data_IF_722320040240
#
_entry.id   IF_722320040240
#
_cell.length_a   1.000
_cell.length_b   1.000
_cell.length_c   1.000
_cell.angle_alpha   90.00
_cell.angle_beta   90.00
_cell.angle_gamma   90.00
#
_symmetry.space_group_name_H-M   'P 1'
#
loop_
_entity.id
_entity.type
_entity.pdbx_description
1 polymer ?
#
# COMPACT_ATOMS: atom_id res chain seq x y z
N UNK A 1 19.58 15.24 8.64
CA UNK A 1 20.09 14.73 7.29
C UNK A 1 18.76 14.63 6.38
N UNK A 2 18.40 15.34 5.39
CA UNK A 2 17.74 14.92 4.71
C UNK A 2 17.80 13.14 3.70
N UNK A 3 16.45 12.69 4.12
CA UNK A 3 16.05 11.39 3.32
C UNK A 3 16.08 11.48 2.07
N UNK A 4 16.80 11.05 1.16
CA UNK A 4 15.80 10.79 -0.23
C UNK A 4 14.78 10.13 -0.27
N UNK A 5 13.85 10.07 -1.03
CA UNK A 5 12.68 8.88 -1.18
C UNK A 5 13.29 7.64 -1.28
N UNK A 6 13.99 7.25 -1.71
CA UNK A 6 14.69 5.52 -1.60
C UNK A 6 14.88 5.38 -0.56
N UNK A 7 15.66 6.42 0.16
CA UNK A 7 16.01 5.98 1.78
C UNK A 7 14.96 5.69 2.06
N UNK A 8 13.34 6.21 2.18
CA UNK A 8 12.61 6.35 2.83
C UNK A 8 11.87 4.81 2.88
N UNK A 9 12.08 4.26 1.24
CA UNK A 9 11.54 3.75 0.32
C UNK A 9 12.47 1.91 1.55
N UNK A 10 13.45 2.35 1.29
CA UNK A 10 14.21 1.45 1.47
C UNK A 10 14.07 0.92 3.75
N UNK A 11 14.28 1.99 3.93
CA UNK A 11 13.86 1.74 5.49
C UNK A 11 12.41 1.24 6.24
N UNK A 12 11.94 1.68 5.42
CA UNK A 12 10.39 1.50 6.06
C UNK A 12 9.19 0.46 5.06
N UNK A 13 9.72 0.54 3.57
CA UNK A 13 8.39 -0.16 2.73
C UNK A 13 9.54 -1.52 2.49
N UNK A 14 10.79 -1.70 1.54
CA UNK A 14 11.25 -2.62 1.10
C UNK A 14 11.16 -4.11 1.90
N UNK A 15 10.69 -4.37 2.92
CA UNK A 15 10.43 -4.99 3.88
C UNK A 15 8.92 -5.30 3.58
N UNK A 16 8.23 -4.50 3.71
CA UNK A 16 6.61 -4.47 3.65
C UNK A 16 6.08 -5.40 2.54
N UNK A 17 6.69 -5.96 1.56
CA UNK A 17 6.33 -7.30 -0.01
C UNK A 17 7.09 -8.12 0.54
N UNK A 18 6.17 -9.19 0.74
CA UNK A 18 6.72 -11.13 0.62
C UNK A 18 7.20 -11.24 -0.52
N UNK A 19 8.19 -12.04 -0.79
CA UNK A 19 8.46 -12.84 -1.93
C UNK A 19 7.22 -13.66 -2.67
N UNK A 20 6.67 -12.89 -3.75
CA UNK A 20 5.53 -13.25 -4.46
C UNK A 20 5.58 -13.59 -5.84
N UNK A 21 5.74 -15.09 -5.95
CA UNK A 21 5.56 -15.70 -7.92
C UNK A 21 4.83 -15.05 -8.65
N UNK A 22 3.83 -14.08 -8.54
CA UNK A 22 3.20 -13.48 -9.52
C UNK A 22 3.48 -11.43 -9.53
N UNK A 23 4.60 -11.22 -8.92
CA UNK A 23 5.47 -10.25 -8.84
C UNK A 23 7.01 -10.27 -9.77
N UNK A 24 7.05 -9.69 -10.97
CA UNK A 24 7.75 -10.43 -12.28
C UNK A 24 8.72 -8.56 -11.79
N UNK A 25 8.17 -7.86 -10.86
CA UNK A 25 8.90 -6.65 -10.76
C UNK A 25 7.85 -5.73 -9.32
N UNK A 26 9.24 -5.96 -8.10
CA UNK A 26 8.95 -5.23 -7.20
C UNK A 26 8.81 -4.16 -6.44
N UNK A 27 9.34 -3.33 -5.54
CA UNK A 27 9.45 -2.20 -5.02
C UNK A 27 10.94 -2.25 -5.76
N UNK A 28 11.35 -0.73 -5.72
CA UNK A 28 12.67 -0.23 -6.28
C UNK A 28 13.21 0.36 -7.90
N UNK A 29 11.84 0.52 -8.65
CA UNK A 29 11.74 0.57 -9.96
C UNK A 29 10.30 1.78 -10.25
N UNK A 30 10.51 2.73 -11.04
CA UNK A 30 9.33 3.07 -11.71
C UNK A 30 7.90 2.71 -11.29
N UNK A 31 7.71 1.43 -11.58
CA UNK A 31 6.79 0.77 -11.07
C UNK A 31 6.24 -0.67 -11.02
N UNK A 32 5.65 -1.60 -10.60
CA UNK A 32 5.75 -3.01 -10.44
C UNK A 32 4.84 -3.73 -11.17
N UNK A 33 5.68 -5.12 -11.87
CA UNK A 33 4.73 -5.36 -12.80
C UNK A 33 4.11 -6.65 -12.24
N UNK A 34 3.06 -6.93 -12.33
CA UNK A 34 2.34 -8.06 -11.48
C UNK A 34 1.34 -9.17 -12.96
N UNK A 35 1.75 -10.36 -12.66
CA UNK A 35 1.54 -11.54 -13.94
C UNK A 35 0.21 -12.32 -12.84
N UNK A 36 -1.18 -11.77 -13.01
CA UNK A 36 -2.07 -12.65 -12.59
C UNK A 36 -2.12 -14.07 -12.51
N UNK A 37 -2.87 -15.07 -11.93
CA UNK A 37 -3.00 -16.42 -12.72
C UNK A 37 -3.93 -16.10 -13.24
N UNK A 38 -3.82 -17.36 -14.56
CA UNK A 38 -4.72 -17.66 -15.88
C UNK A 38 -6.04 -17.69 -15.12
N UNK A 39 -6.80 -17.10 -15.66
CA UNK A 39 -8.00 -17.02 -15.87
C UNK A 39 -8.48 -16.21 -14.43
N UNK A 40 -8.19 -15.53 -13.60
CA UNK A 40 -8.52 -14.48 -12.88
C UNK A 40 -8.33 -13.28 -12.91
N UNK A 41 -8.93 -12.06 -12.19
CA UNK A 41 -8.99 -10.73 -12.58
C UNK A 41 -7.72 -10.12 -11.01
N UNK A 42 -7.25 -9.06 -11.66
CA UNK A 42 -6.55 -7.95 -10.37
C UNK A 42 -7.56 -7.14 -10.17
N UNK A 43 -7.93 -7.41 -8.81
CA UNK A 43 -8.65 -5.56 -8.35
C UNK A 43 -7.42 -5.07 -7.24
N UNK A 44 -7.50 -3.55 -7.90
CA UNK A 44 -6.71 -2.84 -7.09
C UNK A 44 -7.40 -1.44 -6.30
N UNK A 45 -7.94 -1.43 -4.92
CA UNK A 45 -8.66 -0.04 -4.50
C UNK A 45 -7.08 0.61 -3.95
N UNK A 46 -7.23 1.97 -4.08
CA UNK A 46 -6.51 3.17 -3.91
C UNK A 46 -7.06 4.36 -3.06
N UNK A 47 -7.08 4.95 -1.92
CA UNK A 47 -7.60 5.73 -1.29
C UNK A 47 -6.87 6.76 -0.91
N UNK A 48 -6.88 8.05 -0.81
CA UNK A 48 -6.13 9.13 0.28
C UNK A 48 -7.08 9.45 1.59
N UNK A 49 -6.28 9.38 2.36
CA UNK A 49 -6.74 10.24 3.46
C UNK A 49 -5.83 11.58 4.02
N UNK A 50 -6.68 11.93 4.07
CA UNK A 50 -6.36 13.54 4.56
C UNK A 50 -7.06 14.19 5.88
N UNK A 51 -5.57 14.94 6.77
CA UNK A 51 -6.08 15.15 7.54
C UNK A 51 -7.18 16.79 7.87
N UNK A 52 -8.03 16.34 9.13
CA UNK A 52 -9.08 17.36 8.98
C UNK A 52 -9.88 17.04 8.10
N UNK A 53 -9.97 16.11 7.14
CA UNK A 53 -11.52 15.22 6.64
C UNK A 53 -11.67 14.33 6.71
N UNK A 54 -10.78 13.34 6.81
CA UNK A 54 -10.75 11.77 7.42
C UNK A 54 -10.26 11.41 8.56
N UNK A 55 -9.21 11.85 9.35
CA UNK A 55 -8.74 11.97 10.22
C UNK A 55 -8.45 13.77 10.86
N UNK A 56 -8.17 13.42 12.13
CA UNK A 56 -7.57 14.49 13.33
C UNK A 56 -6.26 14.66 13.36
N UNK A 57 -5.55 15.84 13.94
CA UNK A 57 -4.49 16.02 13.55
C UNK A 57 -3.61 15.42 15.26
N UNK A 58 -4.68 14.68 16.14
CA UNK A 58 -4.24 14.35 17.31
C UNK A 58 -4.18 12.74 17.08
N UNK A 59 -4.36 12.02 15.70
CA UNK A 59 -4.74 10.55 16.19
C UNK A 59 -3.68 10.05 16.16
N UNK A 60 -4.01 8.75 17.18
CA UNK A 60 -2.44 8.17 17.26
C UNK A 60 -1.94 7.47 15.96
N UNK A 61 -0.66 7.58 15.66
CA UNK A 61 0.01 7.47 14.39
C UNK A 61 -0.84 5.76 13.69
N UNK A 62 -0.46 4.78 14.67
CA UNK A 62 -0.64 3.46 14.77
C UNK A 62 -2.25 3.23 14.52
N UNK A 63 -3.52 3.67 14.72
CA UNK A 63 -4.42 3.63 14.97
C UNK A 63 -4.72 4.63 13.14
N UNK A 64 -4.55 5.41 12.83
CA UNK A 64 -4.03 6.14 11.31
C UNK A 64 -3.76 5.25 10.66
N UNK A 65 -2.44 4.29 10.59
CA UNK A 65 -2.08 3.39 9.99
C UNK A 65 -3.06 2.15 9.98
N UNK A 66 -3.76 1.48 10.66
CA UNK A 66 -4.39 0.70 10.64
C UNK A 66 -5.67 1.29 9.76
N UNK A 67 -6.57 2.17 10.12
CA UNK A 67 -7.11 2.78 9.12
C UNK A 67 -7.23 3.10 7.48
N UNK A 68 -5.88 3.64 7.11
CA UNK A 68 -5.31 3.42 6.11
C UNK A 68 -5.11 2.13 5.64
N UNK A 69 -5.19 0.98 5.72
CA UNK A 69 -5.12 0.02 5.04
C UNK A 69 -6.86 -1.02 5.24
N UNK A 70 -7.24 -0.22 6.31
CA UNK A 70 -8.87 -0.55 6.59
C UNK A 70 -9.86 -0.85 5.36
N UNK A 71 -10.10 0.89 5.04
CA UNK A 71 -10.73 1.06 3.95
C UNK A 71 -10.93 0.52 2.75
N UNK A 72 -9.32 0.30 2.42
CA UNK A 72 -9.22 -0.04 0.65
C UNK A 72 -9.28 -1.85 1.14
N UNK A 73 -8.90 -2.29 2.17
CA UNK A 73 -9.54 -4.00 2.41
C UNK A 73 -11.10 -3.60 2.15
N UNK A 74 -11.76 -2.85 2.52
CA UNK A 74 -13.58 -2.52 3.16
C UNK A 74 -13.43 -2.73 1.49
N UNK A 75 -13.15 -2.10 0.42
CA UNK A 75 -13.67 -2.00 -0.97
C UNK A 75 -13.24 -3.44 -1.82
N UNK A 76 -12.34 -3.71 -1.48
CA UNK A 76 -11.83 -5.36 -2.04
C UNK A 76 -12.78 -6.34 -1.39
N UNK A 77 -13.09 -6.53 -0.26
CA UNK A 77 -14.19 -7.03 0.45
C UNK A 77 -15.94 -7.10 0.18
N UNK A 78 -15.75 -5.76 -0.64
CA UNK A 78 -17.68 -5.99 -1.04
C UNK A 78 -17.27 -6.09 -2.51
N UNK A 79 -16.08 -6.74 -3.43
CA UNK A 79 -16.26 -6.94 -4.71
C UNK A 79 -16.09 -8.64 -4.52
N UNK A 80 -16.32 -9.46 -3.59
CA UNK A 80 -16.57 -10.96 -3.74
C UNK A 80 -15.25 -11.77 -3.01
#
# INVERSE_FOLDING_TARGET
MSFSEFDLIQTYFSHATGNRGDVLLGIGDDCALLNPPAGRCLAISIDTLVEGRHFLPEVDPAALGHKALAVNLSDLAAMG
#
